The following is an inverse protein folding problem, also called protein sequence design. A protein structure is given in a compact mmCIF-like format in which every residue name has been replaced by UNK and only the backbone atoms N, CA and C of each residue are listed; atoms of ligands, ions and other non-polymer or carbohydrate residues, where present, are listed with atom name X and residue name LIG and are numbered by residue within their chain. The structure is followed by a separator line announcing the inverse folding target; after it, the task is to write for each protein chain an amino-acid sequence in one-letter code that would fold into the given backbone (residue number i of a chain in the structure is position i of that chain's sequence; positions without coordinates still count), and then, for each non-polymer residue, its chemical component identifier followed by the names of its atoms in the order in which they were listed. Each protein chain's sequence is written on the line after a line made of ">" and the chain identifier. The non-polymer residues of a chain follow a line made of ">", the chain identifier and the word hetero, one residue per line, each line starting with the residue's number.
data_IF_561548106119
#
_entry.id   IF_561548106119
#
_cell.length_a   1.000
_cell.length_b   1.000
_cell.length_c   1.000
_cell.angle_alpha   90.00
_cell.angle_beta   90.00
_cell.angle_gamma   90.00
#
_symmetry.space_group_name_H-M   'P 1'
#
loop_
_entity.id
_entity.type
_entity.pdbx_description
1 polymer ?
#
# COMPACT_ATOMS: atom_id res chain seq x y z
N UNK A 1 -2.60 9.04 -12.55
CA UNK A 1 -2.26 8.13 -12.26
C UNK A 1 -0.50 8.39 -13.43
N UNK A 2 0.49 8.41 -12.95
CA UNK A 2 1.41 8.60 -14.11
C UNK A 2 1.65 7.52 -14.69
N UNK A 3 1.63 7.59 -15.70
CA UNK A 3 2.03 6.76 -17.05
C UNK A 3 3.72 6.36 -16.93
N UNK A 4 3.80 4.42 -16.74
CA UNK A 4 5.25 4.28 -16.54
C UNK A 4 6.19 4.71 -17.47
N UNK A 5 5.86 4.65 -18.60
CA UNK A 5 6.32 5.41 -19.93
C UNK A 5 7.11 6.69 -19.98
N UNK A 6 5.91 7.39 -19.52
CA UNK A 6 5.73 8.93 -19.83
C UNK A 6 6.75 9.29 -18.63
N UNK A 7 7.03 8.29 -17.44
CA UNK A 7 7.97 8.68 -16.40
C UNK A 7 8.93 8.07 -16.17
N UNK A 8 9.56 7.20 -17.02
CA UNK A 8 10.49 6.61 -18.08
C UNK A 8 11.34 8.13 -18.68
N UNK A 9 10.53 8.39 -19.82
CA UNK A 9 11.08 9.84 -20.13
C UNK A 9 11.87 10.82 -19.62
N UNK A 10 11.25 11.25 -18.37
CA UNK A 10 11.72 12.26 -17.57
C UNK A 10 13.16 11.98 -16.95
N UNK A 11 13.51 10.80 -16.76
CA UNK A 11 14.75 10.48 -16.75
C UNK A 11 15.89 10.24 -18.15
N UNK A 12 15.45 10.86 -19.33
CA UNK A 12 16.62 10.37 -20.63
C UNK A 12 17.40 11.80 -20.56
N UNK A 13 18.76 11.57 -20.08
CA UNK A 13 20.02 12.65 -20.22
C UNK A 13 20.34 12.71 -22.09
N UNK A 14 20.03 13.59 -22.50
CA UNK A 14 20.04 13.69 -23.74
C UNK A 14 21.46 13.89 -24.16
N UNK A 15 21.97 13.31 -25.33
CA UNK A 15 23.56 13.55 -25.90
C UNK A 15 23.56 15.27 -25.78
N UNK A 16 25.20 15.54 -25.72
CA UNK A 16 25.35 17.11 -25.90
C UNK A 16 26.16 17.30 -27.04
N UNK A 17 26.91 15.88 -27.40
CA UNK A 17 27.63 15.97 -28.63
C UNK A 17 29.15 16.68 -27.87
N UNK A 18 29.61 16.31 -27.21
CA UNK A 18 30.96 16.22 -26.12
C UNK A 18 31.19 14.88 -25.29
N UNK A 19 32.66 15.00 -25.03
CA UNK A 19 33.11 13.58 -24.41
C UNK A 19 32.47 13.42 -23.50
N UNK A 20 31.40 13.87 -22.98
CA UNK A 20 30.31 12.86 -21.51
C UNK A 20 29.62 12.27 -22.56
N UNK A 21 29.32 12.21 -23.49
CA UNK A 21 27.92 11.33 -23.76
C UNK A 21 28.17 9.83 -23.74
N UNK A 22 28.81 9.65 -23.26
CA UNK A 22 29.65 7.76 -23.18
C UNK A 22 28.78 7.18 -21.82
N UNK A 23 29.09 9.03 -20.99
CA UNK A 23 28.85 8.81 -19.13
C UNK A 23 26.92 9.04 -19.29
N UNK A 24 27.08 10.15 -19.67
CA UNK A 24 24.92 10.25 -19.93
C UNK A 24 24.65 9.22 -20.68
N UNK A 25 24.91 8.31 -21.43
CA UNK A 25 24.37 7.34 -21.72
C UNK A 25 23.90 6.01 -20.72
N UNK A 26 25.20 5.83 -20.04
CA UNK A 26 25.40 4.48 -18.65
C UNK A 26 24.88 5.10 -18.00
N UNK A 27 24.61 6.63 -17.76
CA UNK A 27 23.66 6.34 -16.25
C UNK A 27 22.36 7.04 -16.33
N UNK A 28 22.17 7.03 -17.68
CA UNK A 28 20.35 6.79 -18.33
C UNK A 28 20.14 5.27 -18.02
N UNK A 29 21.10 4.26 -18.35
CA UNK A 29 20.90 2.99 -18.20
C UNK A 29 20.80 2.55 -17.25
N UNK A 30 21.20 3.05 -16.12
CA UNK A 30 21.32 3.15 -14.81
C UNK A 30 20.08 3.38 -13.92
N UNK A 31 19.62 4.51 -14.37
CA UNK A 31 17.97 4.82 -14.20
C UNK A 31 16.99 4.29 -14.57
N UNK A 32 17.13 3.54 -15.66
CA UNK A 32 16.18 2.90 -16.46
C UNK A 32 16.20 1.82 -15.75
N UNK A 33 17.04 1.14 -15.14
CA UNK A 33 17.67 0.02 -14.42
C UNK A 33 16.92 0.00 -13.08
N UNK A 34 17.08 0.80 -12.47
CA UNK A 34 16.26 1.14 -11.15
C UNK A 34 14.99 1.41 -11.75
N UNK A 35 14.33 1.82 -12.21
CA UNK A 35 12.80 2.11 -12.73
C UNK A 35 12.36 0.71 -12.98
N UNK A 36 13.02 -0.09 -14.25
CA UNK A 36 12.39 -1.17 -14.13
C UNK A 36 12.41 -2.44 -12.90
N UNK A 37 13.05 -2.20 -11.62
CA UNK A 37 13.43 -3.03 -10.96
C UNK A 37 12.31 -2.51 -9.60
N UNK A 38 12.03 -1.52 -10.04
CA UNK A 38 10.47 -1.15 -8.77
C UNK A 38 11.07 -0.11 -7.59
N UNK A 39 12.25 -0.01 -7.69
CA UNK A 39 13.23 0.87 -7.02
C UNK A 39 12.79 2.22 -6.74
N UNK A 40 11.60 2.63 -7.51
CA UNK A 40 11.80 3.86 -7.77
C UNK A 40 11.30 5.12 -7.11
N UNK A 41 11.44 4.91 -5.35
CA UNK A 41 10.75 5.74 -4.63
C UNK A 41 9.12 6.05 -4.20
N UNK A 42 8.62 5.16 -5.64
CA UNK A 42 7.09 5.07 -5.13
C UNK A 42 6.37 4.03 -4.08
N UNK A 43 6.23 4.84 -3.31
CA UNK A 43 5.42 3.85 -2.11
C UNK A 43 4.03 3.90 -2.09
N UNK A 44 3.40 2.48 -2.35
CA UNK A 44 2.08 2.16 -2.63
C UNK A 44 1.56 1.26 -1.61
N UNK A 45 0.61 2.19 -0.57
CA UNK A 45 -0.31 1.71 0.50
C UNK A 45 -1.21 0.25 -0.17
N UNK A 46 -1.14 -0.63 0.31
CA UNK A 46 -1.95 -1.54 0.04
C UNK A 46 -3.18 -2.38 1.00
N UNK A 47 -4.20 -2.77 1.00
CA UNK A 47 -4.99 -3.28 2.00
C UNK A 47 -5.48 -4.70 1.12
N UNK A 48 -5.41 -5.30 2.19
CA UNK A 48 -5.78 -6.99 1.99
C UNK A 48 -7.04 -7.33 2.99
N UNK A 49 -7.70 -7.61 2.65
CA UNK A 49 -9.10 -8.29 3.68
C UNK A 49 -9.35 -9.42 3.29
N UNK A 50 -9.55 -10.71 3.71
CA UNK A 50 -9.39 -12.28 3.58
C UNK A 50 -10.33 -12.82 5.28
N UNK A 51 -11.23 -13.85 4.58
CA UNK A 51 -12.39 -14.07 5.49
C UNK A 51 -12.39 -15.69 5.43
N UNK A 52 -13.12 -16.41 5.93
CA UNK A 52 -12.98 -17.77 6.35
C UNK A 52 -14.01 -18.39 6.75
N UNK A 53 -14.69 -19.49 6.40
CA UNK A 53 -15.85 -20.67 7.02
C UNK A 53 -15.39 -21.12 7.99
N UNK A 54 -16.09 -21.87 8.88
CA UNK A 54 -16.16 -22.29 9.95
C UNK A 54 -16.76 -22.39 11.04
N UNK A 55 -17.32 -23.83 11.41
CA UNK A 55 -18.50 -24.05 12.39
C UNK A 55 -18.82 -23.41 13.71
N UNK A 56 -17.82 -22.86 13.93
CA UNK A 56 -17.93 -21.83 15.24
C UNK A 56 -17.32 -20.89 15.30
N UNK A 57 -17.83 -19.80 16.01
CA UNK A 57 -16.55 -18.11 16.00
C UNK A 57 -15.43 -18.21 17.24
N UNK A 58 -15.45 -19.43 17.98
CA UNK A 58 -14.05 -19.54 18.37
C UNK A 58 -13.26 -20.33 17.18
N UNK A 59 -13.16 -21.20 16.35
CA UNK A 59 -12.46 -21.89 15.42
C UNK A 59 -11.89 -21.16 14.18
N UNK A 60 -12.88 -19.69 13.91
CA UNK A 60 -12.84 -18.85 13.06
C UNK A 60 -11.83 -17.83 13.94
N UNK A 61 -12.15 -17.49 14.84
CA UNK A 61 -11.30 -16.59 15.84
C UNK A 61 -9.61 -17.18 15.73
N UNK A 62 -8.98 -18.26 16.07
CA UNK A 62 -8.08 -19.02 16.48
C UNK A 62 -7.45 -19.10 14.27
N UNK A 63 -8.47 -19.35 13.60
CA UNK A 63 -7.92 -20.04 12.59
C UNK A 63 -7.48 -18.09 11.68
N UNK A 64 -8.63 -17.21 11.55
CA UNK A 64 -8.06 -16.05 11.40
C UNK A 64 -6.81 -15.16 11.93
N UNK A 65 -6.47 -15.37 13.32
CA UNK A 65 -5.08 -14.76 14.22
C UNK A 65 -4.01 -16.01 13.34
N UNK A 66 -4.07 -17.47 13.47
CA UNK A 66 -3.13 -17.94 12.68
C UNK A 66 -2.64 -17.42 11.39
N UNK A 67 -3.50 -17.04 10.09
CA UNK A 67 -3.66 -16.99 8.89
C UNK A 67 -3.07 -15.36 8.53
N UNK A 68 -3.53 -14.52 9.68
CA UNK A 68 -2.35 -13.25 9.93
C UNK A 68 -0.82 -13.24 10.21
N UNK A 69 -1.01 -14.16 11.01
CA UNK A 69 0.17 -14.08 11.46
C UNK A 69 1.00 -14.67 10.61
N UNK A 70 0.82 -15.83 9.70
CA UNK A 70 1.42 -16.18 8.87
C UNK A 70 1.61 -15.22 7.26
N UNK A 71 0.75 -14.43 7.10
CA UNK A 71 0.77 -13.53 6.01
C UNK A 71 2.09 -12.23 6.41
N UNK A 72 1.71 -11.75 7.82
CA UNK A 72 2.73 -11.05 8.47
C UNK A 72 3.84 -11.20 8.33
N UNK A 73 4.55 -12.47 8.53
CA UNK A 73 6.04 -13.07 8.59
C UNK A 73 6.43 -13.14 6.61
N UNK A 74 4.96 -13.57 5.72
CA UNK A 74 5.54 -13.56 4.69
C UNK A 74 5.53 -11.73 4.36
N UNK A 75 4.87 -10.77 4.86
CA UNK A 75 5.30 -9.71 3.90
C UNK A 75 6.51 -8.91 4.64
N UNK A 76 6.71 -9.32 5.76
CA UNK A 76 8.58 -9.30 6.81
C UNK A 76 9.30 -10.11 5.46
N UNK A 77 9.34 -11.43 5.45
CA UNK A 77 10.40 -11.80 3.86
C UNK A 77 10.03 -10.88 2.92
N UNK A 78 9.39 -10.48 2.46
CA UNK A 78 9.38 -9.58 1.07
C UNK A 78 9.68 -7.93 1.20
N UNK A 79 10.44 -7.71 2.41
CA UNK A 79 10.92 -6.39 2.84
C UNK A 79 9.53 -5.46 3.04
N UNK A 80 8.59 -5.87 2.99
CA UNK A 80 7.38 -5.07 3.41
C UNK A 80 6.83 -4.75 5.19
N UNK A 81 6.64 -3.88 4.94
CA UNK A 81 5.83 -3.43 6.64
C UNK A 81 4.64 -3.44 6.34
N UNK A 82 3.67 -4.54 7.28
CA UNK A 82 2.20 -4.82 7.12
C UNK A 82 1.95 -4.87 8.68
N UNK A 83 0.89 -4.73 9.16
CA UNK A 83 0.18 -4.76 10.65
C UNK A 83 -1.53 -4.74 10.45
N UNK A 84 -2.30 -5.63 11.51
CA UNK A 84 -3.24 -5.89 11.32
C UNK A 84 -4.14 -4.44 11.61
N UNK A 85 -4.98 -4.20 11.31
CA UNK A 85 -5.54 -2.94 11.41
C UNK A 85 -7.56 -3.85 12.03
N UNK A 86 -7.47 -2.62 13.48
CA UNK A 86 -8.60 -2.39 14.11
C UNK A 86 -10.04 -1.87 13.72
N UNK A 87 -11.01 -2.27 13.96
CA UNK A 87 -12.33 -1.64 13.24
C UNK A 87 -12.18 -0.57 13.19
N UNK A 88 -11.56 0.21 14.17
CA UNK A 88 -11.57 1.48 13.50
C UNK A 88 -10.28 1.78 12.86
N UNK A 89 -9.39 2.07 12.72
CA UNK A 89 -8.69 2.08 11.84
C UNK A 89 -9.32 1.91 10.11
N UNK A 90 -10.38 0.89 9.98
CA UNK A 90 -10.64 0.24 9.29
C UNK A 90 -11.80 1.08 8.66
N UNK A 91 -12.52 1.65 9.80
CA UNK A 91 -13.77 2.46 9.24
C UNK A 91 -12.66 4.20 8.35
N UNK A 92 -11.48 4.66 9.38
CA UNK A 92 -11.00 5.95 8.73
C UNK A 92 -10.59 5.53 7.21
N UNK A 93 -9.69 4.29 7.03
CA UNK A 93 -9.68 3.71 5.47
C UNK A 93 -10.66 3.88 4.69
N UNK A 94 -12.09 3.46 4.88
CA UNK A 94 -13.16 3.53 4.04
C UNK A 94 -13.69 4.91 4.52
N UNK A 95 -13.49 5.38 5.21
CA UNK A 95 -13.79 6.98 4.98
C UNK A 95 -13.11 7.87 4.39
N UNK A 96 -11.82 7.83 4.86
CA UNK A 96 -11.26 8.53 3.61
C UNK A 96 -10.89 8.04 2.16
N UNK A 97 -10.74 6.83 1.29
CA UNK A 97 -11.84 6.09 0.32
C UNK A 97 -12.68 7.40 -0.14
N UNK A 98 -13.92 7.28 0.74
CA UNK A 98 -15.62 7.60 0.22
C UNK A 98 -15.58 8.79 0.48
N UNK A 99 -14.60 10.11 0.95
CA UNK A 99 -14.69 11.21 1.37
C UNK A 99 -13.20 12.36 0.88
N UNK A 100 -12.86 11.94 -0.60
CA UNK A 100 -11.66 12.52 -1.05
C UNK A 100 -11.48 13.81 -0.77
N UNK A 101 -12.46 14.66 -0.84
CA UNK A 101 -12.34 16.09 -0.69
C UNK A 101 -12.04 16.77 1.36
N UNK A 102 -12.38 15.97 1.82
CA UNK A 102 -11.52 15.93 3.23
C UNK A 102 -12.32 16.63 4.47
N UNK A 103 -13.08 15.63 4.74
CA UNK A 103 -13.67 16.16 5.89
C UNK A 103 -12.96 15.38 6.92
N UNK A 104 -12.86 15.76 8.31
CA UNK A 104 -12.08 14.85 9.27
C UNK A 104 -12.74 13.93 9.61
N UNK A 105 -12.04 12.75 9.65
CA UNK A 105 -12.80 11.19 10.46
C UNK A 105 -12.26 11.64 12.02
N UNK A 106 -13.98 11.40 12.25
CA UNK A 106 -14.33 11.74 13.65
C UNK A 106 -15.13 10.61 14.00
N UNK A 107 -15.27 10.02 14.56
CA UNK A 107 -15.79 8.19 15.53
C UNK A 107 -15.48 8.11 16.85
N UNK A 108 -16.25 8.06 17.59
CA UNK A 108 -16.10 6.85 18.75
C UNK A 108 -17.04 6.13 19.07
N UNK A 109 -16.89 4.95 19.62
CA UNK A 109 -17.74 3.44 19.49
C UNK A 109 -18.85 3.92 20.52
N UNK A 110 -18.47 4.88 21.45
CA UNK A 110 -19.41 5.34 22.20
C UNK A 110 -20.70 6.18 21.76
N UNK A 111 -20.48 6.62 20.69
CA UNK A 111 -21.75 7.62 19.53
C UNK A 111 -22.57 6.45 19.40
N UNK A 112 -22.42 5.12 18.93
CA UNK A 112 -23.45 4.00 18.44
C UNK A 112 -24.32 3.62 19.12
N UNK A 113 -24.14 3.65 20.90
CA UNK A 113 -25.20 3.34 21.57
C UNK A 113 -26.35 4.42 21.49
N UNK A 114 -26.25 5.60 21.68
CA UNK A 114 -27.08 6.93 21.56
C UNK A 114 -28.01 6.97 20.45
N UNK A 115 -26.78 6.39 18.82
CA UNK A 115 -27.62 6.49 17.44
C UNK A 115 -28.55 5.15 17.05
N UNK A 116 -28.70 4.19 17.91
CA UNK A 116 -29.92 3.36 17.93
C UNK A 116 -29.50 1.59 16.69
N UNK A 117 -27.51 2.50 16.91
CA UNK A 117 -27.32 1.32 15.63
C UNK A 117 -26.25 0.35 16.71
N UNK A 118 -26.18 -0.90 16.24
CA UNK A 118 -25.51 -2.03 17.17
C UNK A 118 -24.18 -3.08 16.48
N UNK A 119 -23.26 -2.95 16.60
CA UNK A 119 -21.87 -3.98 16.07
C UNK A 119 -22.40 -5.19 16.18
#
# INVERSE_FOLDING_TARGET
>A
KVDPVQYAKSFEIAPQGDDFDDIRAEYTAILQKQLASGNNGIVKTKYLTFTIEADSLKTARARLTRIGLDLLGYFKTMGCVAHVMDGRERLEVLHGIFHPDGEPFRFDWDWLAPSGLST
#
